data_IF_330345048094
#
_entry.id   IF_330345048094
#
_cell.length_a   1.000
_cell.length_b   1.000
_cell.length_c   1.000
_cell.angle_alpha   90.00
_cell.angle_beta   90.00
_cell.angle_gamma   90.00
#
_symmetry.space_group_name_H-M   'P 1'
#
loop_
_entity.id
_entity.type
_entity.pdbx_description
1 polymer ?
#
# COMPACT_ATOMS: atom_id res chain seq x y z
N UNK A 1 -5.24 10.94 43.63
CA UNK A 1 -5.87 10.83 42.67
C UNK A 1 -5.21 12.07 41.52
N UNK A 2 -4.01 11.98 41.25
CA UNK A 2 -3.13 13.31 40.35
C UNK A 2 -2.08 12.45 39.12
N UNK A 3 -2.57 11.07 38.92
CA UNK A 3 -1.59 10.62 38.06
C UNK A 3 -1.85 10.39 36.69
N UNK A 4 -3.65 10.23 36.44
CA UNK A 4 -4.11 10.36 35.03
C UNK A 4 -3.87 11.67 34.04
N UNK A 5 -3.68 12.84 34.95
CA UNK A 5 -3.76 14.15 33.72
C UNK A 5 -2.20 14.49 33.43
N UNK A 6 -1.09 13.56 33.94
CA UNK A 6 0.42 13.82 33.23
C UNK A 6 0.40 12.79 32.16
N UNK A 7 0.11 11.52 32.16
CA UNK A 7 -0.13 10.60 31.39
C UNK A 7 -0.40 11.24 29.84
N UNK A 8 -1.29 11.81 29.60
CA UNK A 8 -2.27 12.35 28.22
C UNK A 8 -1.27 13.61 27.93
N UNK A 9 -0.77 14.31 28.86
CA UNK A 9 0.14 15.45 28.26
C UNK A 9 1.55 15.57 27.51
N UNK A 10 2.24 14.14 27.93
CA UNK A 10 3.33 13.67 27.89
C UNK A 10 2.86 12.84 26.26
N UNK A 11 1.68 12.29 26.12
CA UNK A 11 1.50 12.05 24.63
C UNK A 11 0.91 12.72 23.72
N UNK A 12 0.77 13.94 24.30
CA UNK A 12 0.08 15.20 23.14
C UNK A 12 1.49 15.61 22.77
N UNK A 13 2.89 15.85 23.72
CA UNK A 13 3.78 16.89 23.03
C UNK A 13 4.31 15.86 22.23
N UNK A 14 4.64 14.56 22.42
CA UNK A 14 5.64 13.06 21.40
C UNK A 14 4.74 13.15 19.92
N UNK A 15 4.00 13.24 20.05
CA UNK A 15 2.85 13.64 18.54
C UNK A 15 3.05 15.08 17.60
N UNK A 16 3.49 15.85 18.22
CA UNK A 16 3.97 17.11 17.90
C UNK A 16 5.36 17.10 17.43
N UNK A 17 6.28 16.51 17.98
CA UNK A 17 7.42 16.49 17.49
C UNK A 17 8.35 15.63 16.24
N UNK A 18 6.98 14.60 15.73
CA UNK A 18 7.09 13.70 14.63
C UNK A 18 6.64 14.60 13.45
N UNK A 19 5.78 15.49 13.17
CA UNK A 19 5.51 16.21 12.18
C UNK A 19 6.10 16.85 11.75
N UNK A 20 7.03 18.03 12.28
CA UNK A 20 8.01 19.08 12.27
C UNK A 20 8.99 17.89 11.29
N UNK A 21 9.71 16.87 11.75
CA UNK A 21 11.00 16.33 11.44
C UNK A 21 10.72 16.02 9.71
N UNK A 22 9.39 15.34 9.58
CA UNK A 22 8.56 15.64 8.29
C UNK A 22 8.72 16.51 7.12
N UNK A 23 8.62 17.63 7.08
CA UNK A 23 8.71 18.98 6.56
C UNK A 23 10.14 19.35 5.91
N UNK A 24 11.02 19.28 6.48
CA UNK A 24 12.22 19.39 6.30
C UNK A 24 13.24 18.49 5.13
N UNK A 25 12.17 17.08 4.44
CA UNK A 25 13.15 16.23 3.65
C UNK A 25 12.43 16.89 2.07
N UNK A 26 10.95 17.60 2.46
CA UNK A 26 10.03 17.84 1.21
C UNK A 26 11.07 19.15 0.69
N UNK A 27 11.66 19.67 1.61
CA UNK A 27 11.96 21.22 1.04
C UNK A 27 13.77 20.92 -0.40
N UNK A 28 14.03 20.10 -0.45
CA UNK A 28 15.59 19.49 -0.86
C UNK A 28 15.10 19.11 -2.26
N UNK A 29 14.04 18.06 -2.34
CA UNK A 29 14.12 17.85 -3.61
C UNK A 29 13.97 18.90 -4.68
N UNK A 30 13.25 20.50 -4.59
CA UNK A 30 12.61 20.73 -5.70
C UNK A 30 13.54 22.16 -5.86
N UNK A 31 14.83 21.69 -6.12
CA UNK A 31 15.93 22.66 -6.07
C UNK A 31 16.59 22.26 -7.40
N UNK A 32 16.36 21.53 -8.36
CA UNK A 32 17.20 20.55 -9.53
C UNK A 32 17.05 20.80 -10.66
N UNK A 33 15.79 21.66 -11.00
CA UNK A 33 14.90 21.27 -12.14
C UNK A 33 15.17 22.82 -13.07
N UNK A 34 16.32 23.57 -12.99
CA UNK A 34 16.32 24.64 -14.40
C UNK A 34 18.02 24.26 -14.96
N UNK A 35 18.00 23.90 -16.01
CA UNK A 35 19.20 24.55 -17.65
C UNK A 35 18.00 24.09 -18.49
N UNK A 36 17.33 25.03 -19.79
CA UNK A 36 18.07 25.84 -20.57
C UNK A 36 18.71 25.31 -21.34
N UNK A 37 18.44 25.55 -22.90
CA UNK A 37 18.04 26.46 -23.93
C UNK A 37 18.25 26.48 -25.37
N UNK A 38 17.26 26.47 -26.52
CA UNK A 38 16.98 26.82 -27.50
C UNK A 38 17.88 26.21 -28.83
N UNK A 39 17.77 26.27 -30.15
CA UNK A 39 17.08 25.61 -30.99
C UNK A 39 17.34 25.49 -32.43
N UNK A 40 17.02 25.04 -33.27
CA UNK A 40 17.60 25.00 -34.90
C UNK A 40 16.71 23.84 -35.39
N UNK A 41 16.17 24.47 -36.87
CA UNK A 41 15.42 23.95 -38.09
C UNK A 41 15.83 22.37 -38.72
N UNK A 42 15.45 22.05 -39.28
CA UNK A 42 13.97 22.33 -40.31
C UNK A 42 14.11 20.85 -41.64
N UNK A 43 12.82 20.45 -42.59
CA UNK A 43 13.31 20.11 -43.22
C UNK A 43 12.17 18.31 -42.59
N UNK A 44 10.76 18.61 -43.47
CA UNK A 44 10.55 17.97 -45.19
C UNK A 44 10.21 16.74 -45.16
N UNK A 45 9.69 15.89 -45.83
CA UNK A 45 8.31 15.83 -46.49
C UNK A 45 7.88 14.54 -46.59
N UNK A 46 6.49 15.03 -46.91
CA UNK A 46 5.66 13.55 -47.56
C UNK A 46 5.48 11.62 -47.02
N UNK A 47 4.09 11.35 -46.34
CA UNK A 47 3.33 11.14 -47.31
C UNK A 47 2.26 10.67 -46.14
N UNK A 48 0.43 10.85 -47.12
CA UNK A 48 -0.45 10.64 -46.63
C UNK A 48 -0.58 8.75 -46.52
N UNK A 49 -1.02 8.26 -45.40
CA UNK A 49 -2.35 7.40 -45.45
C UNK A 49 -2.96 7.29 -43.91
N UNK A 50 -3.76 7.50 -44.12
CA UNK A 50 -5.20 7.01 -43.42
C UNK A 50 -5.12 5.65 -42.40
N UNK A 51 -4.95 6.32 -41.23
CA UNK A 51 -5.24 5.41 -39.62
C UNK A 51 -6.55 5.74 -39.13
N UNK A 52 -7.57 5.46 -39.19
CA UNK A 52 -8.64 6.39 -37.92
C UNK A 52 -8.17 5.62 -36.66
N UNK A 53 -8.07 6.63 -35.98
CA UNK A 53 -7.98 6.86 -34.41
C UNK A 53 -9.18 5.99 -33.84
N UNK A 54 -9.18 5.14 -32.76
CA UNK A 54 -10.17 4.24 -31.53
C UNK A 54 -10.55 5.65 -30.88
N UNK A 55 -11.38 5.80 -30.94
CA UNK A 55 -12.27 6.94 -29.83
C UNK A 55 -11.63 6.51 -28.62
N UNK A 56 -11.45 6.90 -27.65
CA UNK A 56 -11.87 6.71 -26.44
C UNK A 56 -13.12 6.88 -26.15
N UNK A 57 -13.39 5.30 -26.33
CA UNK A 57 -15.43 5.32 -25.63
C UNK A 57 -14.94 5.97 -24.32
N UNK A 58 -16.04 6.80 -23.51
CA UNK A 58 -16.02 7.01 -22.27
C UNK A 58 -16.96 5.48 -21.75
N UNK A 59 -16.48 4.86 -20.71
CA UNK A 59 -17.07 3.56 -19.97
C UNK A 59 -17.56 3.82 -19.42
N UNK A 60 -18.81 3.46 -18.66
CA UNK A 60 -20.25 3.76 -17.92
C UNK A 60 -20.05 4.23 -15.92
N UNK A 61 -20.61 4.92 -15.83
CA UNK A 61 -20.75 4.90 -14.01
C UNK A 61 -21.81 3.72 -13.82
N UNK A 62 -21.23 2.68 -12.54
CA UNK A 62 -22.17 2.71 -11.46
C UNK A 62 -21.21 2.17 -10.45
N UNK A 63 -20.80 1.99 -9.23
CA UNK A 63 -20.32 1.45 -8.68
C UNK A 63 -20.06 2.33 -7.39
N UNK A 64 -21.17 2.27 -6.14
CA UNK A 64 -20.64 2.42 -4.79
C UNK A 64 -19.40 2.68 -4.55
N UNK A 65 -19.15 4.06 -4.50
CA UNK A 65 -18.05 4.88 -3.61
C UNK A 65 -18.72 4.51 -2.10
N UNK A 66 -17.98 3.61 -1.79
CA UNK A 66 -17.44 3.21 -0.48
C UNK A 66 -16.42 4.56 -0.40
N UNK A 67 -16.57 5.19 0.59
CA UNK A 67 -15.78 5.59 1.13
C UNK A 67 -14.98 5.66 2.14
N UNK A 68 -13.83 4.88 2.14
CA UNK A 68 -12.64 4.33 2.52
C UNK A 68 -11.96 5.11 2.69
N UNK A 69 -12.04 5.51 3.94
CA UNK A 69 -10.89 6.07 5.33
C UNK A 69 -9.69 5.63 4.82
N UNK A 70 -8.68 5.42 3.84
CA UNK A 70 -7.32 5.02 3.68
C UNK A 70 -6.76 5.78 5.07
N UNK A 71 -5.95 5.23 5.55
CA UNK A 71 -4.89 6.37 6.49
C UNK A 71 -3.85 7.27 5.17
N UNK A 72 -3.41 8.09 5.44
CA UNK A 72 -3.16 9.10 4.11
C UNK A 72 -1.67 8.53 3.92
N UNK A 73 -1.18 8.04 5.38
CA UNK A 73 -0.06 7.36 5.24
C UNK A 73 0.54 5.88 5.65
N UNK A 74 -0.62 4.85 5.13
CA UNK A 74 -0.89 3.68 5.42
C UNK A 74 0.57 2.85 4.38
N UNK A 75 1.02 2.03 5.18
CA UNK A 75 2.46 0.96 5.12
C UNK A 75 2.33 0.30 3.42
N UNK A 76 0.71 -0.44 3.56
CA UNK A 76 0.61 -1.12 2.61
C UNK A 76 -0.87 -0.50 2.18
N UNK A 77 -1.41 -0.67 1.07
CA UNK A 77 -2.36 -0.38 0.56
C UNK A 77 -3.42 -1.54 0.45
N UNK A 78 -4.61 -1.59 1.03
CA UNK A 78 -5.78 -2.80 1.19
C UNK A 78 -6.73 -2.43 -0.06
N UNK A 79 -6.58 -3.18 -1.36
CA UNK A 79 -7.86 -3.09 -2.38
C UNK A 79 -9.40 -3.55 -1.42
N UNK A 80 -10.19 -2.60 -2.04
CA UNK A 80 -11.32 -2.91 -1.75
C UNK A 80 -12.71 -4.38 -1.64
N UNK A 81 -11.95 -4.94 -2.69
CA UNK A 81 -11.90 -6.93 -2.79
C UNK A 81 -11.63 -7.10 -1.42
N UNK A 82 -10.31 -6.74 -1.52
CA UNK A 82 -9.19 -7.77 -0.25
C UNK A 82 -10.01 -7.37 0.92
N UNK A 83 -10.35 -6.01 1.48
CA UNK A 83 -11.09 -5.74 2.49
C UNK A 83 -12.36 -6.24 3.29
N UNK A 84 -13.29 -6.46 1.86
CA UNK A 84 -14.73 -7.19 1.75
C UNK A 84 -14.13 -8.67 2.28
N UNK A 85 -12.85 -9.29 1.55
CA UNK A 85 -12.62 -10.69 1.73
C UNK A 85 -12.18 -10.97 3.38
N UNK A 86 -11.38 -9.97 3.60
CA UNK A 86 -10.53 -9.82 5.27
C UNK A 86 -12.06 -9.60 6.68
N UNK A 87 -13.23 -9.00 6.16
CA UNK A 87 -14.50 -8.73 7.21
C UNK A 87 -14.92 -9.82 6.95
N UNK A 88 -15.18 -10.79 6.07
CA UNK A 88 -15.39 -12.32 6.00
C UNK A 88 -15.00 -13.36 6.90
N UNK A 89 -13.64 -12.92 6.36
CA UNK A 89 -13.04 -14.00 7.64
C UNK A 89 -12.66 -13.97 9.43
N UNK A 90 -13.04 -12.54 9.32
CA UNK A 90 -13.19 -11.97 10.52
C UNK A 90 -14.85 -12.18 11.13
N UNK A 91 -15.85 -11.98 10.57
CA UNK A 91 -17.05 -12.71 11.05
C UNK A 91 -16.84 -14.30 10.82
N UNK A 92 -16.25 -15.28 10.49
CA UNK A 92 -16.28 -16.54 10.22
C UNK A 92 -15.42 -16.51 11.45
N UNK A 93 -14.70 -16.15 11.82
CA UNK A 93 -13.01 -16.53 13.28
C UNK A 93 -14.26 -15.97 14.33
N UNK A 94 -15.51 -14.98 14.61
CA UNK A 94 -15.69 -14.48 15.83
C UNK A 94 -14.90 -13.57 16.88
N UNK A 95 -13.69 -13.68 16.26
CA UNK A 95 -13.05 -12.79 17.50
C UNK A 95 -12.67 -11.25 16.59
N UNK A 96 -11.39 -10.20 17.05
CA UNK A 96 -10.68 -9.19 16.36
C UNK A 96 -9.61 -10.08 16.04
N UNK A 97 -9.38 -10.34 14.43
CA UNK A 97 -8.61 -10.48 13.49
C UNK A 97 -7.87 -9.40 13.17
N UNK A 98 -6.18 -9.31 13.44
CA UNK A 98 -4.86 -8.62 13.26
C UNK A 98 -4.30 -9.06 11.86
N UNK A 99 -4.58 -8.75 10.91
CA UNK A 99 -3.86 -8.96 9.82
C UNK A 99 -2.12 -8.84 9.96
N UNK A 100 -1.84 -9.81 10.02
CA UNK A 100 0.38 -9.76 9.82
C UNK A 100 0.47 -9.44 8.46
N UNK A 101 1.13 -9.02 8.08
CA UNK A 101 2.21 -8.91 7.30
C UNK A 101 3.63 -9.27 7.43
N UNK A 102 4.58 -9.91 6.24
CA UNK A 102 5.74 -9.87 6.68
C UNK A 102 6.49 -10.62 5.35
N UNK A 103 7.78 -11.03 5.45
CA UNK A 103 8.80 -11.58 4.24
C UNK A 103 9.28 -12.86 4.46
N UNK A 104 9.94 -13.96 3.96
CA UNK A 104 10.31 -14.50 4.11
C UNK A 104 11.35 -15.24 3.40
N UNK A 105 12.85 -15.79 3.56
CA UNK A 105 13.58 -16.06 2.90
C UNK A 105 13.06 -17.55 1.91
N UNK A 106 13.07 -17.35 0.31
CA UNK A 106 12.02 -18.69 0.01
C UNK A 106 11.52 -18.19 -1.20
N UNK A 107 10.94 -19.59 -1.74
CA UNK A 107 10.37 -19.08 -3.03
C UNK A 107 11.64 -19.41 -4.24
N UNK A 108 10.84 -19.07 -5.72
CA UNK A 108 11.46 -19.29 -6.73
C UNK A 108 12.14 -18.13 -6.84
N UNK A 109 11.81 -17.20 -6.56
CA UNK A 109 12.58 -15.49 -6.72
C UNK A 109 13.60 -15.18 -5.45
N UNK A 110 13.49 -16.15 -4.14
CA UNK A 110 14.24 -15.55 -3.47
C UNK A 110 13.58 -15.05 -1.90
N UNK A 111 12.70 -14.28 -2.11
CA UNK A 111 11.86 -13.96 -1.21
C UNK A 111 10.38 -14.24 -1.35
N UNK A 112 9.80 -14.41 -0.60
CA UNK A 112 7.68 -14.70 0.03
C UNK A 112 7.26 -14.01 0.86
N UNK A 113 6.03 -13.45 0.05
CA UNK A 113 5.31 -12.37 1.31
C UNK A 113 4.51 -13.63 1.98
N UNK A 114 4.49 -13.54 3.44
CA UNK A 114 4.13 -13.75 4.02
C UNK A 114 2.57 -13.41 4.64
N UNK A 115 1.36 -13.79 4.95
CA UNK A 115 0.06 -13.53 5.67
C UNK A 115 -0.46 -14.51 6.28
N UNK A 116 -0.98 -13.87 7.77
CA UNK A 116 -1.00 -14.83 8.75
C UNK A 116 -1.96 -13.55 9.74
N UNK A 117 -2.59 -14.54 10.57
CA UNK A 117 -3.50 -13.67 11.54
C UNK A 117 -3.28 -13.84 12.63
N UNK A 118 -3.60 -12.80 13.53
CA UNK A 118 -3.26 -13.00 15.07
C UNK A 118 -3.90 -12.03 15.96
N UNK A 119 -3.96 -12.07 17.05
CA UNK A 119 -4.68 -11.35 17.93
C UNK A 119 -3.84 -10.09 18.60
N UNK A 120 -4.59 -9.04 19.05
CA UNK A 120 -3.80 -7.81 19.45
C UNK A 120 -3.17 -7.84 20.12
N UNK A 121 -2.92 -8.87 20.95
CA UNK A 121 -1.89 -9.21 22.46
C UNK A 121 -0.26 -9.63 21.50
N UNK A 122 -0.52 -10.17 20.49
CA UNK A 122 0.41 -10.31 19.45
C UNK A 122 1.69 -9.49 18.78
N UNK A 123 1.13 -8.05 19.23
CA UNK A 123 1.98 -6.90 18.39
C UNK A 123 2.76 -6.53 19.16
N UNK A 124 3.93 -6.94 18.46
CA UNK A 124 5.18 -6.06 19.25
C UNK A 124 5.38 -4.52 18.73
N UNK A 125 6.40 -3.95 19.86
CA UNK A 125 6.61 -2.45 19.70
C UNK A 125 6.75 -2.21 18.65
N UNK A 126 7.96 -2.98 18.09
CA UNK A 126 8.91 -2.83 16.77
C UNK A 126 8.20 -2.53 15.04
N UNK A 127 6.93 -3.75 15.38
CA UNK A 127 5.66 -3.59 14.35
C UNK A 127 5.56 -2.23 13.88
N UNK A 128 4.70 -2.02 12.57
CA UNK A 128 4.28 -1.28 12.16
C UNK A 128 3.07 -1.59 12.05
N UNK A 129 2.25 -0.53 12.21
CA UNK A 129 0.54 -0.95 12.78
C UNK A 129 0.12 -0.04 12.07
N UNK A 130 -1.48 -0.45 10.87
CA UNK A 130 -2.14 0.39 10.34
C UNK A 130 -3.78 -0.18 10.88
N UNK A 131 -4.13 1.16 11.46
CA UNK A 131 -5.63 0.58 12.11
C UNK A 131 -6.70 1.26 10.61
N UNK A 132 -7.56 0.63 9.95
CA UNK A 132 -8.75 0.52 9.41
C UNK A 132 -10.10 0.43 10.23
N UNK A 133 -9.85 2.02 10.75
CA UNK A 133 -11.04 2.04 12.00
C UNK A 133 -12.60 2.16 11.58
N UNK A 134 -12.56 1.94 10.11
CA UNK A 134 -13.97 2.13 9.28
C UNK A 134 -14.37 0.34 9.31
N UNK A 135 -13.32 -0.47 8.97
CA UNK A 135 -13.20 -1.75 8.96
C UNK A 135 -13.26 -2.78 10.27
N UNK A 136 -12.59 -2.23 10.97
CA UNK A 136 -12.92 -2.91 12.20
C UNK A 136 -11.22 -4.22 12.15
N UNK A 137 -10.41 -3.66 11.30
CA UNK A 137 -9.49 -4.22 10.80
C UNK A 137 -8.13 -4.01 11.35
N UNK A 138 -6.87 -4.16 11.72
CA UNK A 138 -5.55 -4.02 11.92
C UNK A 138 -4.86 -4.71 11.74
N UNK A 139 -4.04 -3.54 10.63
CA UNK A 139 -3.30 -4.23 9.75
C UNK A 139 -1.66 -4.35 10.61
N UNK A 140 -0.61 -5.19 9.96
CA UNK A 140 0.78 -5.29 11.55
C UNK A 140 1.76 -5.62 10.46
N UNK A 141 2.83 -4.73 9.81
CA UNK A 141 3.99 -5.34 9.28
C UNK A 141 4.92 -5.38 9.95
N UNK A 142 5.33 -6.50 10.06
CA UNK A 142 7.00 -6.98 10.96
C UNK A 142 8.19 -5.70 10.50
N UNK A 143 8.53 -5.13 11.60
CA UNK A 143 9.88 -4.51 11.41
C UNK A 143 11.03 -4.37 10.56
N UNK A 144 10.95 -5.58 9.97
CA UNK A 144 12.28 -6.72 8.84
C UNK A 144 11.85 -6.62 8.01
N UNK A 145 9.94 -6.69 7.82
CA UNK A 145 9.81 -6.95 6.14
C UNK A 145 9.05 -5.26 6.03
N UNK A 146 8.91 -4.31 6.61
CA UNK A 146 8.51 -3.00 6.24
C UNK A 146 9.20 -2.49 4.99
N UNK A 147 10.61 -2.64 4.69
CA UNK A 147 11.38 -2.17 4.12
C UNK A 147 10.93 -2.62 2.29
N UNK A 148 10.41 -3.81 2.52
CA UNK A 148 10.41 -4.60 1.06
C UNK A 148 8.76 -4.13 1.09
N UNK A 149 7.79 -4.30 2.07
CA UNK A 149 6.49 -4.20 2.07
C UNK A 149 6.10 -2.68 1.51
N UNK A 150 6.79 -1.65 1.87
CA UNK A 150 6.38 -0.56 1.57
C UNK A 150 5.65 -0.25 0.50
N UNK A 151 4.49 0.12 0.48
CA UNK A 151 3.72 0.70 -0.97
C UNK A 151 2.82 -0.64 -1.53
N UNK A 152 3.10 -1.88 -0.96
CA UNK A 152 2.05 -3.07 -1.01
C UNK A 152 0.94 -2.87 -1.71
N UNK A 153 0.31 -2.84 -2.56
CA UNK A 153 -1.40 -3.17 -2.87
C UNK A 153 -1.64 -4.97 -2.34
N UNK A 154 -2.16 -4.96 -1.55
CA UNK A 154 -3.19 -5.89 -1.32
C UNK A 154 -4.31 -6.55 -2.16
N UNK A 155 -4.72 -7.08 -2.66
CA UNK A 155 -6.45 -7.43 -3.82
C UNK A 155 -6.25 -8.92 -3.32
N UNK A 156 -7.79 -9.30 -3.29
CA UNK A 156 -8.16 -10.13 -3.43
C UNK A 156 -9.28 -10.71 -5.11
N UNK A 157 -8.40 -11.96 -5.67
CA UNK A 157 -9.48 -12.49 -6.89
C UNK A 157 -10.57 -13.32 -6.21
N UNK A 158 -11.80 -13.41 -6.90
CA UNK A 158 -12.48 -14.14 -6.52
C UNK A 158 -12.94 -15.64 -7.93
N UNK A 159 -11.52 -15.89 -8.41
CA UNK A 159 -11.74 -16.22 -9.70
C UNK A 159 -11.95 -17.85 -8.71
N UNK A 160 -12.72 -18.94 -9.56
CA UNK A 160 -13.30 -20.08 -8.89
C UNK A 160 -11.63 -21.08 -9.27
N UNK A 161 -10.96 -20.44 -10.15
CA UNK A 161 -9.52 -21.45 -10.41
C UNK A 161 -8.17 -20.02 -10.47
N UNK A 162 -7.41 -20.57 -8.93
CA UNK A 162 -6.48 -19.55 -8.99
C UNK A 162 -7.19 -18.24 -8.14
N UNK A 163 -7.98 -17.93 -7.73
CA UNK A 163 -8.79 -17.05 -6.62
C UNK A 163 -7.68 -17.32 -5.69
N UNK A 164 -8.13 -15.83 -4.57
CA UNK A 164 -7.10 -15.85 -3.58
C UNK A 164 -6.54 -14.30 -3.27
N UNK A 165 -5.77 -13.69 -2.89
CA UNK A 165 -4.80 -12.49 -2.45
C UNK A 165 -3.72 -12.73 -3.06
N UNK A 166 -3.93 -11.32 -3.79
CA UNK A 166 -2.57 -11.32 -4.73
C UNK A 166 -1.90 -10.03 -4.76
N UNK A 167 -0.81 -10.05 -4.30
CA UNK A 167 0.50 -9.40 -4.24
C UNK A 167 0.84 -8.06 -5.37
N UNK A 168 0.54 -6.75 -5.33
CA UNK A 168 0.99 -5.80 -5.66
C UNK A 168 2.21 -5.06 -5.26
N UNK A 169 3.10 -5.29 -5.88
CA UNK A 169 4.68 -4.79 -5.07
C UNK A 169 5.65 -3.55 -6.01
N UNK A 170 5.22 -2.43 -5.78
CA UNK A 170 6.02 -1.46 -6.79
C UNK A 170 7.47 -1.74 -6.71
N UNK A 171 8.20 -2.34 -5.75
CA UNK A 171 9.48 -2.31 -5.17
C UNK A 171 10.27 -4.08 -5.57
N UNK A 172 9.02 -4.23 -6.24
CA UNK A 172 9.64 -5.53 -7.12
C UNK A 172 10.65 -5.86 -8.15
N UNK A 173 11.53 -6.20 -8.49
CA UNK A 173 12.09 -6.47 -9.87
C UNK A 173 11.47 -7.07 -10.46
N UNK A 174 11.53 -8.59 -9.99
CA UNK A 174 11.06 -9.53 -10.33
C UNK A 174 9.90 -10.60 -9.52
N UNK A 175 8.94 -10.84 -10.25
CA UNK A 175 8.00 -11.42 -10.16
C UNK A 175 7.52 -12.78 -9.99
N UNK A 176 7.44 -13.77 -9.33
CA UNK A 176 7.04 -14.92 -9.67
C UNK A 176 5.44 -14.99 -10.05
N UNK A 177 5.60 -16.23 -11.29
CA UNK A 177 4.49 -16.81 -12.35
C UNK A 177 2.86 -16.87 -11.15
N UNK A 178 3.08 -17.30 -10.02
CA UNK A 178 2.05 -17.41 -8.82
C UNK A 178 1.91 -16.36 -7.87
N UNK A 179 2.73 -15.12 -8.13
CA UNK A 179 2.87 -13.75 -7.42
C UNK A 179 2.83 -14.00 -6.02
N UNK A 180 3.23 -14.95 -5.25
CA UNK A 180 3.47 -15.20 -3.92
C UNK A 180 5.14 -15.26 -3.40
N UNK A 181 6.16 -14.60 -4.62
CA UNK A 181 7.14 -14.50 -4.59
C UNK A 181 7.46 -13.40 -5.16
N UNK A 182 8.88 -12.79 -5.19
CA UNK A 182 10.00 -11.78 -5.87
C UNK A 182 10.70 -12.05 -5.21
N UNK A 183 11.56 -10.90 -6.02
CA UNK A 183 13.05 -10.09 -6.43
C UNK A 183 13.34 -8.87 -6.10
N UNK A 184 13.89 -8.59 -5.37
CA UNK A 184 14.94 -7.38 -5.11
C UNK A 184 16.04 -6.70 -5.16
#
# INVERSE_FOLDING_TARGET
MKISATIALVLSQCITESYAFSSQIQNRINSVARVSSAPTTLFADVTDTDTPQPTPTPRPSEGMEIEHEEPEDAILHIAPKAMIRLRELQKQSGDEIVLRMGVRNGGCSGLSYVMDFSTRDKIEEDDAVDEYTSEKIVCVVDAKSMLYLYGLELDYSDELIGGGFKFFNPNAEESCGCGSSFGV
#
